data_IF_497970219378
#
_entry.id   IF_497970219378
#
_cell.length_a   1.000
_cell.length_b   1.000
_cell.length_c   1.000
_cell.angle_alpha   90.00
_cell.angle_beta   90.00
_cell.angle_gamma   90.00
#
_symmetry.space_group_name_H-M   'P 1'
#
loop_
_entity.id
_entity.type
_entity.pdbx_description
1 polymer ?
#
# COMPACT_ATOMS: atom_id res chain seq x y z
N UNK A 1 -6.14 -4.26 17.08
CA UNK A 1 -7.54 -5.00 16.97
C UNK A 1 -6.72 -6.37 16.30
N UNK A 2 -7.19 -6.35 14.81
CA UNK A 2 -6.43 -7.47 13.90
C UNK A 2 -5.87 -7.84 13.89
N UNK A 3 -4.44 -7.31 13.73
CA UNK A 3 -3.14 -7.43 14.27
C UNK A 3 -2.67 -8.41 14.85
N UNK A 4 -3.19 -8.35 16.22
CA UNK A 4 -3.25 -9.01 17.28
C UNK A 4 -4.16 -10.54 17.04
N UNK A 5 -4.77 -10.91 16.75
CA UNK A 5 -6.36 -11.61 16.68
C UNK A 5 -5.37 -12.63 15.44
N UNK A 6 -4.43 -12.02 14.66
CA UNK A 6 -3.70 -12.82 13.77
C UNK A 6 -2.83 -13.52 14.18
N UNK A 7 -2.20 -12.96 15.47
CA UNK A 7 -0.79 -13.22 16.08
C UNK A 7 0.73 -12.41 14.85
N UNK A 8 0.06 -11.67 14.14
CA UNK A 8 1.39 -11.31 13.27
C UNK A 8 1.76 -9.80 13.89
N UNK A 9 1.36 -9.26 15.08
CA UNK A 9 1.31 -8.14 15.31
C UNK A 9 3.27 -7.05 15.37
N UNK A 10 4.13 -8.27 15.96
CA UNK A 10 5.48 -8.29 16.31
C UNK A 10 6.22 -8.48 14.82
N UNK A 11 5.46 -8.74 13.61
CA UNK A 11 6.04 -8.71 12.08
C UNK A 11 6.04 -6.95 12.17
N UNK A 12 5.46 -6.13 12.62
CA UNK A 12 5.64 -4.58 12.24
C UNK A 12 5.72 -4.13 13.41
N UNK A 13 6.88 -3.30 12.71
CA UNK A 13 7.36 -1.97 13.72
C UNK A 13 6.59 -0.66 13.68
N UNK A 14 6.15 -0.28 12.88
CA UNK A 14 5.20 0.70 12.96
C UNK A 14 3.50 0.18 12.51
N UNK A 15 2.78 0.84 13.11
CA UNK A 15 1.00 0.52 12.83
C UNK A 15 0.83 1.87 13.15
N UNK A 16 0.18 2.58 11.61
CA UNK A 16 -0.47 3.60 12.03
C UNK A 16 -2.24 3.06 11.32
N UNK A 17 -3.21 4.04 12.59
CA UNK A 17 -4.52 3.84 12.14
C UNK A 17 -5.12 4.93 11.88
N UNK A 18 -6.50 5.43 11.63
CA UNK A 18 -7.40 6.34 11.40
C UNK A 18 -6.85 7.33 12.42
N UNK A 19 -6.90 7.31 13.59
CA UNK A 19 -7.14 7.95 15.11
C UNK A 19 -5.57 9.02 15.02
N UNK A 20 -4.44 8.06 14.33
CA UNK A 20 -3.30 8.88 14.40
C UNK A 20 -3.16 10.20 13.30
N UNK A 21 -3.93 9.81 11.93
CA UNK A 21 -4.34 11.23 11.49
C UNK A 21 -5.82 11.44 10.81
N UNK A 22 -6.20 12.63 11.84
CA UNK A 22 -8.10 12.59 11.80
C UNK A 22 -8.42 13.60 10.95
N UNK A 23 -9.04 13.08 10.24
CA UNK A 23 -9.95 13.90 8.70
C UNK A 23 -8.67 14.35 7.59
N UNK A 24 -7.44 13.03 7.54
CA UNK A 24 -6.55 13.35 7.02
C UNK A 24 -5.95 11.25 6.47
N UNK A 25 -6.73 11.00 6.61
CA UNK A 25 -7.07 9.21 5.91
C UNK A 25 -6.73 9.37 4.36
N UNK A 26 -6.47 8.59 3.91
CA UNK A 26 -6.59 7.72 2.31
C UNK A 26 -7.76 8.97 1.90
N UNK A 27 -7.59 9.31 0.33
CA UNK A 27 -6.94 9.31 -0.40
C UNK A 27 -5.36 10.47 -0.19
N UNK A 28 -5.53 11.13 0.98
CA UNK A 28 -4.21 11.79 1.70
C UNK A 28 -3.10 10.86 2.02
N UNK A 29 -2.14 11.42 1.53
CA UNK A 29 -0.43 10.79 2.25
C UNK A 29 -0.31 10.06 3.52
N UNK A 30 -0.96 11.43 4.57
CA UNK A 30 0.08 11.50 6.02
C UNK A 30 -0.35 10.48 6.75
N UNK A 31 -0.99 9.18 6.65
CA UNK A 31 -1.01 7.86 7.38
C UNK A 31 0.84 6.94 6.83
N UNK A 32 0.37 6.98 5.30
CA UNK A 32 2.09 6.84 4.73
C UNK A 32 3.36 7.57 5.03
N UNK A 33 3.07 8.69 5.18
CA UNK A 33 4.42 9.87 5.61
C UNK A 33 4.59 9.81 7.10
N UNK A 34 3.79 9.47 7.91
CA UNK A 34 3.91 9.18 9.20
C UNK A 34 4.37 8.20 9.60
N UNK A 35 4.35 7.04 8.73
CA UNK A 35 4.52 5.38 8.54
C UNK A 35 6.29 5.53 8.35
N UNK A 36 6.67 6.31 7.21
CA UNK A 36 7.78 6.70 6.40
C UNK A 36 8.97 7.30 7.63
N UNK A 37 8.24 8.10 8.50
CA UNK A 37 8.93 9.14 8.83
C UNK A 37 9.28 7.84 10.79
N UNK A 38 8.64 7.29 10.98
CA UNK A 38 8.47 6.05 12.25
C UNK A 38 10.08 5.76 11.69
N UNK A 39 9.55 4.77 10.55
CA UNK A 39 10.66 3.64 9.88
C UNK A 39 11.97 4.61 9.74
N UNK A 40 12.11 6.08 9.29
CA UNK A 40 12.73 6.77 9.08
C UNK A 40 13.83 6.24 7.19
N UNK A 41 13.17 6.17 6.51
CA UNK A 41 13.33 5.59 5.61
C UNK A 41 12.39 6.20 4.31
N UNK A 42 12.82 6.77 2.71
CA UNK A 42 12.10 7.79 1.89
C UNK A 42 11.99 6.54 0.83
N UNK A 43 11.68 5.70 0.59
CA UNK A 43 11.71 4.58 -0.36
C UNK A 43 11.18 3.30 0.10
N UNK A 44 9.64 3.24 -0.16
CA UNK A 44 8.57 2.28 -0.12
C UNK A 44 7.91 1.56 -1.14
N UNK A 45 7.46 0.20 -1.31
CA UNK A 45 5.98 0.14 -1.87
C UNK A 45 4.92 0.16 -1.18
N UNK A 46 3.95 0.46 -1.35
CA UNK A 46 2.35 0.53 -0.83
C UNK A 46 1.46 -0.11 -1.55
N UNK A 47 1.36 -1.41 -0.81
CA UNK A 47 0.20 -2.37 -1.49
C UNK A 47 -0.92 -1.96 -0.74
N UNK A 48 -2.30 -1.84 -1.52
CA UNK A 48 -3.61 -1.88 -1.15
C UNK A 48 -4.70 -2.15 -2.32
N UNK A 49 -5.40 -2.52 -2.39
CA UNK A 49 -6.96 -2.53 -3.13
C UNK A 49 -7.83 -1.51 -3.86
N UNK A 50 -7.66 -0.32 -3.11
CA UNK A 50 -8.40 0.99 -3.52
C UNK A 50 -7.88 1.60 -4.26
N UNK A 51 -8.50 2.75 -5.17
CA UNK A 51 -7.96 3.94 -6.18
C UNK A 51 -7.14 4.54 -5.00
N UNK A 52 -8.01 4.46 -3.90
CA UNK A 52 -7.48 5.88 -2.28
C UNK A 52 -6.33 5.41 -2.10
N UNK A 53 -5.72 4.17 -2.13
CA UNK A 53 -4.15 3.43 -2.07
C UNK A 53 -3.36 4.06 -2.78
N UNK A 54 -3.99 4.26 -3.84
CA UNK A 54 -2.98 4.24 -5.04
C UNK A 54 -2.50 5.98 -5.47
N UNK A 55 -3.78 6.58 -5.15
CA UNK A 55 -3.33 7.87 -4.74
C UNK A 55 -2.75 8.39 -3.61
N UNK A 56 -3.09 7.81 -2.46
CA UNK A 56 -1.98 8.68 -1.47
C UNK A 56 -0.64 7.98 -1.47
N UNK A 57 -0.81 7.05 -2.06
CA UNK A 57 0.86 6.38 -2.32
C UNK A 57 1.96 6.96 -3.14
N UNK A 58 1.14 7.71 -4.39
CA UNK A 58 1.74 8.27 -5.55
C UNK A 58 2.04 10.05 -4.34
N UNK A 59 0.82 10.47 -3.71
CA UNK A 59 0.56 11.43 -3.33
C UNK A 59 2.22 11.65 -1.85
N UNK A 60 2.23 10.23 -1.57
CA UNK A 60 3.68 10.31 -0.86
C UNK A 60 4.61 10.27 -1.62
N UNK A 61 5.02 9.87 -2.74
CA UNK A 61 6.30 9.61 -3.72
C UNK A 61 6.89 8.54 -2.99
N UNK A 62 5.64 7.09 -3.11
CA UNK A 62 6.53 6.05 -2.82
C UNK A 62 5.91 5.17 -4.12
N UNK A 63 5.90 3.97 -4.50
CA UNK A 63 5.64 3.24 -5.34
C UNK A 63 4.53 2.50 -4.81
N UNK A 64 3.10 2.55 -5.21
CA UNK A 64 1.90 2.13 -5.22
C UNK A 64 1.82 0.44 -5.88
N UNK A 65 1.32 -0.67 -5.39
CA UNK A 65 0.96 -1.55 -5.68
C UNK A 65 0.08 -2.02 -5.56
N UNK A 66 -1.00 -2.41 -6.91
CA UNK A 66 -2.53 -2.55 -6.76
C UNK A 66 -2.69 -4.20 -6.25
N UNK A 67 -3.02 -4.14 -5.38
CA UNK A 67 -3.39 -5.82 -4.67
C UNK A 67 -4.97 -6.07 -5.27
N UNK A 68 -5.52 -7.32 -6.53
CA UNK A 68 -6.65 -7.04 -6.47
C UNK A 68 -7.67 -8.40 -5.35
N UNK A 69 -8.67 -8.13 -4.98
CA UNK A 69 -9.50 -8.39 -4.11
C UNK A 69 -10.25 -9.55 -5.21
N UNK A 70 -10.20 -11.23 -3.98
CA UNK A 70 -10.40 -11.98 -5.22
C UNK A 70 -12.20 -12.40 -5.05
N UNK A 71 -12.82 -12.27 -6.70
CA UNK A 71 -12.23 -13.08 -7.69
C UNK A 71 -11.37 -12.42 -8.51
N UNK A 72 -11.52 -11.00 -8.61
CA UNK A 72 -11.28 -10.07 -9.74
C UNK A 72 -9.35 -10.55 -10.06
N UNK A 73 -9.07 -10.57 -11.37
CA UNK A 73 -8.08 -10.70 -12.23
C UNK A 73 -7.17 -10.01 -12.58
N UNK A 74 -6.31 -10.02 -13.16
CA UNK A 74 -5.03 -8.79 -13.89
C UNK A 74 -6.08 -8.33 -15.32
N UNK A 75 -6.76 -9.05 -15.84
CA UNK A 75 -7.75 -8.39 -17.27
C UNK A 75 -8.72 -7.70 -16.55
N UNK A 76 -9.10 -7.54 -15.65
CA UNK A 76 -10.36 -6.47 -15.02
C UNK A 76 -10.56 -5.34 -14.94
N UNK A 77 -11.53 -5.08 -15.31
CA UNK A 77 -11.86 -3.16 -15.84
C UNK A 77 -11.29 -2.61 -14.47
N UNK A 78 -11.47 -3.23 -13.25
CA UNK A 78 -10.81 -2.66 -11.82
C UNK A 78 -9.18 -2.93 -12.16
N UNK A 79 -8.67 -3.89 -12.71
CA UNK A 79 -7.50 -3.44 -12.54
C UNK A 79 -6.72 -2.76 -13.39
N UNK A 80 -7.38 -2.05 -14.53
CA UNK A 80 -7.15 -1.03 -15.53
C UNK A 80 -7.58 -0.07 -15.02
N UNK A 81 -8.34 0.48 -14.32
CA UNK A 81 -8.72 1.43 -13.12
C UNK A 81 -7.68 2.00 -12.65
N UNK A 82 -6.84 0.69 -10.81
CA UNK A 82 -5.62 0.59 -10.65
C UNK A 82 -4.58 0.86 -11.37
N UNK A 83 -4.47 0.98 -12.30
CA UNK A 83 -3.39 1.04 -13.55
C UNK A 83 -3.29 2.78 -13.94
N UNK A 84 -4.36 3.06 -14.10
CA UNK A 84 -4.61 4.35 -15.04
C UNK A 84 -4.55 5.33 -13.91
N UNK A 85 -4.84 4.96 -12.44
CA UNK A 85 -4.38 5.54 -11.69
C UNK A 85 -2.94 5.84 -10.90
N UNK A 86 -2.13 4.61 -12.04
CA UNK A 86 -0.64 4.92 -11.30
C UNK A 86 -0.26 3.74 -10.49
N UNK A 87 -1.12 2.60 -10.52
CA UNK A 87 0.06 1.57 -9.59
C UNK A 87 0.45 1.07 -10.59
N UNK A 88 2.25 0.70 -9.45
CA UNK A 88 3.11 0.56 -10.92
C UNK A 88 2.87 -1.39 -11.06
N UNK A 89 2.64 -1.53 -10.79
CA UNK A 89 2.54 -4.02 -10.42
C UNK A 89 0.99 -3.52 -10.18
N UNK A 90 0.22 -4.40 -10.99
CA UNK A 90 -1.23 -5.32 -10.12
C UNK A 90 -0.44 -6.83 -9.81
N UNK A 91 -1.40 -7.44 -8.89
CA UNK A 91 -1.28 -8.63 -8.33
C UNK A 91 -2.45 -9.41 -8.25
N UNK A 92 -2.80 -10.11 -8.24
CA UNK A 92 -3.89 -10.94 -7.41
C UNK A 92 -4.02 -11.33 -6.15
N UNK A 93 -2.67 -11.53 -6.12
CA UNK A 93 -2.21 -11.95 -4.15
C UNK A 93 -1.16 -11.11 -3.89
N UNK A 94 -1.73 -10.84 -2.67
CA UNK A 94 -0.10 -10.21 -1.77
C UNK A 94 0.92 -11.25 -2.19
N UNK A 95 0.74 -12.42 -1.89
CA UNK A 95 1.58 -13.49 -2.17
C UNK A 95 2.78 -13.44 -3.05
N UNK A 96 2.24 -12.81 -4.36
CA UNK A 96 3.07 -12.76 -5.56
C UNK A 96 4.51 -11.28 -5.18
N UNK A 97 3.67 -11.06 -4.01
CA UNK A 97 5.23 -9.52 -3.47
C UNK A 97 6.22 -10.23 -3.70
N UNK A 98 6.72 -11.45 -3.97
CA UNK A 98 8.27 -12.07 -4.26
C UNK A 98 8.87 -12.15 -5.35
N UNK A 99 7.80 -11.90 -6.10
CA UNK A 99 8.62 -11.53 -7.80
C UNK A 99 8.74 -10.33 -7.81
N UNK A 100 8.69 -9.06 -6.83
CA UNK A 100 8.43 -8.20 -7.39
C UNK A 100 9.94 -7.71 -6.93
N UNK A 101 10.98 -6.97 -7.93
CA UNK A 101 12.48 -6.19 -7.74
C UNK A 101 11.94 -5.63 -6.68
N UNK A 102 13.36 -6.02 -5.91
CA UNK A 102 14.17 -4.98 -4.69
C UNK A 102 14.06 -3.36 -4.85
N UNK A 103 13.34 -2.87 -4.47
CA UNK A 103 13.18 -1.29 -3.82
C UNK A 103 15.17 -0.69 -4.13
N UNK A 104 14.95 -0.02 -4.75
CA UNK A 104 16.79 0.48 -4.90
C UNK A 104 16.54 1.60 -4.71
N UNK A 105 17.45 2.14 -4.15
CA UNK A 105 17.66 3.49 -4.25
C UNK A 105 18.60 3.57 -4.85
N UNK A 106 18.29 4.67 -6.49
CA UNK A 106 19.30 5.31 -7.57
C UNK A 106 19.89 6.11 -6.98
#
# INVERSE_FOLDING_TARGET
FVLRLNKVLELFETVICMEDVPGRGKPHPDGINLALQNLNIGRAYYFGDTLNDIIAAKAAGIIPIGVLPPPLTKDSEYARLLQAEGAYHILESVNELVSLPAVRDD
#
